data_IF_476222264143
#
_entry.id   IF_476222264143
#
_cell.length_a   1.000
_cell.length_b   1.000
_cell.length_c   1.000
_cell.angle_alpha   90.00
_cell.angle_beta   90.00
_cell.angle_gamma   90.00
#
_symmetry.space_group_name_H-M   'P 1'
#
loop_
_entity.id
_entity.type
_entity.pdbx_description
1 polymer ?
#
# COMPACT_ATOMS: atom_id res chain seq x y z
N UNK A 1 22.45 -7.58 1.91
CA UNK A 1 21.19 -6.76 1.55
C UNK A 1 21.12 -6.45 0.61
N UNK A 2 20.30 -6.58 -0.28
CA UNK A 2 20.64 -6.45 -2.22
C UNK A 2 20.08 -4.55 -1.98
N UNK A 3 20.62 -4.45 -3.05
CA UNK A 3 20.01 -2.84 -3.70
C UNK A 3 18.76 -2.69 -3.80
N UNK A 4 17.99 -3.69 -4.04
CA UNK A 4 16.58 -3.69 -4.47
C UNK A 4 15.90 -4.07 -2.83
N UNK A 5 16.57 -4.87 -2.13
CA UNK A 5 15.88 -4.79 -0.85
C UNK A 5 15.80 -3.62 0.08
N UNK A 6 17.23 -2.79 -0.09
CA UNK A 6 17.44 -1.78 0.44
C UNK A 6 16.39 -0.56 -0.19
N UNK A 7 16.05 -0.20 -1.51
CA UNK A 7 14.96 0.72 -2.15
C UNK A 7 13.41 -0.21 -1.68
N UNK A 8 13.50 -1.39 -1.51
CA UNK A 8 11.86 -1.47 -1.09
C UNK A 8 11.56 -0.87 0.34
N UNK A 9 12.49 -1.15 1.08
CA UNK A 9 12.27 -0.57 2.39
C UNK A 9 12.29 1.32 2.70
N UNK A 10 13.14 1.88 1.88
CA UNK A 10 13.15 2.94 1.47
C UNK A 10 11.66 3.93 1.26
N UNK A 11 11.20 2.83 0.53
CA UNK A 11 10.05 3.69 -0.40
C UNK A 11 8.80 3.20 0.49
N UNK A 12 8.65 1.96 1.01
CA UNK A 12 7.97 1.80 2.20
C UNK A 12 7.65 2.47 3.39
N UNK A 13 8.99 3.55 3.84
CA UNK A 13 8.95 4.53 4.73
C UNK A 13 8.67 5.62 4.42
N UNK A 14 8.90 5.65 2.87
CA UNK A 14 8.39 6.93 2.44
C UNK A 14 6.78 6.81 2.19
N UNK A 15 6.30 5.78 1.96
CA UNK A 15 4.72 5.83 2.05
C UNK A 15 4.10 5.88 3.40
N UNK A 16 4.78 4.86 4.41
CA UNK A 16 4.12 5.57 5.54
C UNK A 16 4.18 6.93 5.92
N UNK A 17 4.94 7.72 5.64
CA UNK A 17 5.12 8.71 6.07
C UNK A 17 3.99 9.86 5.10
N UNK A 18 4.35 9.21 3.77
CA UNK A 18 3.01 10.42 3.04
C UNK A 18 1.55 10.00 3.73
N UNK A 19 1.38 8.59 4.36
CA UNK A 19 -0.09 8.70 4.34
C UNK A 19 -0.08 8.81 6.14
N UNK A 20 0.70 8.87 6.95
CA UNK A 20 0.82 9.25 8.00
C UNK A 20 0.42 11.21 7.83
N UNK A 21 0.98 11.74 7.46
CA UNK A 21 1.23 13.06 6.94
C UNK A 21 0.16 13.74 6.44
N UNK A 22 -0.04 13.35 5.17
CA UNK A 22 -0.82 13.96 4.08
C UNK A 22 -2.57 13.23 4.59
N UNK A 23 -2.82 12.22 5.12
CA UNK A 23 -3.99 11.41 4.76
C UNK A 23 -4.09 10.72 6.20
N UNK A 24 -4.06 11.64 7.29
CA UNK A 24 -4.40 11.24 8.88
C UNK A 24 -5.91 10.54 8.52
N UNK A 25 -5.99 9.65 9.72
CA UNK A 25 -7.24 8.31 9.45
C UNK A 25 -7.81 8.04 8.89
N UNK A 26 -6.64 7.86 7.19
CA UNK A 26 -7.31 6.91 6.20
C UNK A 26 -7.48 6.12 7.01
N UNK A 27 -6.72 5.06 7.06
CA UNK A 27 -6.38 3.86 7.32
C UNK A 27 -7.62 3.68 8.61
N UNK A 28 -8.05 3.89 9.52
CA UNK A 28 -9.17 4.02 11.08
C UNK A 28 -10.65 4.28 9.58
N UNK A 29 -10.87 4.96 8.66
CA UNK A 29 -11.88 5.23 7.88
C UNK A 29 -12.23 4.22 7.32
N UNK A 30 -11.48 3.34 6.52
CA UNK A 30 -11.31 2.53 6.18
C UNK A 30 -11.83 1.00 6.25
N UNK A 31 -10.82 0.83 7.59
CA UNK A 31 -11.16 -0.55 8.58
C UNK A 31 -12.41 -0.33 9.13
N UNK A 32 -12.99 0.79 9.95
CA UNK A 32 -14.45 1.07 10.23
C UNK A 32 -15.44 0.77 9.47
N UNK A 33 -15.45 1.08 8.53
CA UNK A 33 -16.64 0.69 7.19
C UNK A 33 -16.55 -0.54 6.45
N UNK A 34 -15.29 -1.02 6.51
CA UNK A 34 -15.03 -2.80 6.34
C UNK A 34 -15.66 -3.49 7.11
N UNK A 35 -15.15 -3.31 8.56
CA UNK A 35 -15.27 -4.01 9.83
C UNK A 35 -16.93 -3.93 9.62
N UNK A 36 -18.05 -2.60 9.62
CA UNK A 36 -19.11 -2.89 9.86
C UNK A 36 -20.30 -3.49 8.34
N UNK A 37 -19.25 -3.59 7.49
CA UNK A 37 -20.19 -4.69 6.24
C UNK A 37 -19.80 -5.84 6.95
N UNK A 38 -18.47 -6.23 7.46
CA UNK A 38 -18.17 -7.84 7.72
C UNK A 38 -18.79 -7.85 8.73
N UNK A 39 -19.41 -7.70 9.99
CA UNK A 39 -20.22 -7.89 11.44
C UNK A 39 -21.47 -7.97 10.76
N UNK A 40 -22.23 -7.69 9.49
CA UNK A 40 -23.69 -8.16 9.18
C UNK A 40 -23.58 -9.53 8.57
N UNK A 41 -22.68 -9.90 8.29
CA UNK A 41 -22.22 -11.51 7.07
C UNK A 41 -22.35 -12.98 8.21
N UNK A 42 -23.04 -13.70 7.31
CA UNK A 42 -22.72 -15.13 8.32
C UNK A 42 -21.18 -15.39 8.41
N UNK A 43 -20.69 -16.47 8.98
CA UNK A 43 -19.38 -16.52 8.91
C UNK A 43 -18.63 -17.22 7.86
N UNK A 44 -19.21 -18.08 6.93
CA UNK A 44 -18.50 -18.68 6.14
C UNK A 44 -18.63 -17.90 4.69
N UNK A 45 -19.64 -16.59 4.85
CA UNK A 45 -19.25 -15.84 3.77
C UNK A 45 -18.49 -13.78 3.95
N UNK A 46 -18.34 -14.47 5.49
CA UNK A 46 -17.17 -13.08 6.07
C UNK A 46 -15.71 -13.53 5.69
N UNK A 47 -15.59 -15.11 5.85
CA UNK A 47 -14.46 -15.72 5.75
C UNK A 47 -13.94 -15.46 4.01
N UNK A 48 -14.82 -16.14 3.05
CA UNK A 48 -14.79 -15.66 1.34
C UNK A 48 -14.34 -14.07 1.77
N UNK A 49 -15.37 -13.04 1.99
CA UNK A 49 -15.05 -11.55 1.89
C UNK A 49 -13.63 -11.86 2.47
N UNK A 50 -13.46 -12.08 3.98
CA UNK A 50 -11.71 -11.37 4.27
C UNK A 50 -10.94 -11.88 3.09
N UNK A 51 -10.57 -13.33 2.73
CA UNK A 51 -9.89 -13.70 1.94
C UNK A 51 -9.50 -13.15 0.87
N UNK A 52 -10.88 -12.61 0.02
CA UNK A 52 -11.04 -12.28 -1.33
C UNK A 52 -10.31 -10.65 -0.78
N UNK A 53 -10.73 -9.66 0.30
CA UNK A 53 -9.96 -8.72 0.64
C UNK A 53 -8.71 -8.31 0.33
N UNK A 54 -8.22 -9.37 1.30
CA UNK A 54 -6.81 -9.68 1.90
C UNK A 54 -5.99 -9.97 0.41
N UNK A 55 -6.24 -10.55 -0.71
CA UNK A 55 -6.06 -11.20 -2.16
C UNK A 55 -5.83 -9.50 -3.06
N UNK A 56 -6.89 -8.88 -2.84
CA UNK A 56 -7.27 -7.54 -3.38
C UNK A 56 -5.76 -6.23 -2.97
N UNK A 57 -6.22 -6.37 -1.84
CA UNK A 57 -5.01 -5.81 -1.00
C UNK A 57 -3.60 -6.07 -1.44
N UNK A 58 -3.17 -7.22 -1.25
CA UNK A 58 -2.21 -7.65 -1.33
C UNK A 58 -1.65 -7.34 -3.02
N UNK A 59 -2.06 -7.57 -4.00
CA UNK A 59 -2.36 -7.44 -5.20
C UNK A 59 -2.16 -6.01 -5.65
N UNK A 60 -2.73 -4.86 -4.74
CA UNK A 60 -3.18 -3.30 -5.01
C UNK A 60 -1.94 -2.77 -4.44
N UNK A 61 -1.23 -3.63 -3.32
CA UNK A 61 0.14 -3.27 -2.49
C UNK A 61 1.26 -3.34 -3.55
N UNK A 62 1.27 -4.69 -4.04
CA UNK A 62 2.21 -5.20 -5.43
C UNK A 62 2.49 -4.27 -6.64
N UNK A 63 1.27 -3.64 -6.82
CA UNK A 63 1.37 -2.66 -8.39
C UNK A 63 1.39 -1.33 -7.58
N UNK A 64 1.56 -1.06 -6.56
CA UNK A 64 1.52 0.40 -6.07
C UNK A 64 2.95 0.37 -5.88
N UNK A 65 3.74 -0.53 -5.10
CA UNK A 65 4.75 -0.83 -5.00
C UNK A 65 5.75 -0.50 -6.43
N UNK A 66 5.71 -1.35 -7.33
CA UNK A 66 6.54 -1.05 -8.31
C UNK A 66 5.79 0.09 -9.33
N UNK A 67 5.01 0.50 -9.15
CA UNK A 67 4.78 2.00 -9.27
C UNK A 67 6.01 3.13 -9.34
N UNK A 68 5.39 3.09 -7.14
CA UNK A 68 6.37 4.24 -7.01
C UNK A 68 8.12 3.69 -7.25
N UNK A 69 8.69 2.37 -6.94
CA UNK A 69 9.82 2.22 -6.92
C UNK A 69 10.40 2.84 -8.85
N UNK A 70 9.44 2.87 -9.49
CA UNK A 70 10.12 2.78 -10.91
C UNK A 70 9.67 4.50 -11.06
N UNK A 71 8.57 4.76 -10.71
CA UNK A 71 8.71 6.63 -10.78
C UNK A 71 9.94 7.51 -9.61
N UNK A 72 10.64 6.69 -8.36
CA UNK A 72 11.46 7.45 -7.53
C UNK A 72 12.41 6.80 -8.53
N UNK A 73 13.13 5.75 -9.05
CA UNK A 73 14.45 5.96 -9.98
C UNK A 73 14.26 6.60 -11.15
N UNK A 74 12.79 6.86 -12.05
CA UNK A 74 13.07 7.77 -12.93
C UNK A 74 13.12 9.03 -12.48
N UNK A 75 12.59 9.65 -11.17
CA UNK A 75 13.14 10.87 -10.29
C UNK A 75 14.38 10.92 -10.34
N UNK A 76 15.43 10.21 -9.89
CA UNK A 76 16.84 10.04 -9.82
C UNK A 76 17.75 9.62 -11.10
N UNK A 77 17.14 9.80 -11.92
CA UNK A 77 17.34 9.60 -14.01
C UNK A 77 17.04 11.26 -14.08
N UNK A 78 16.11 11.77 -13.85
CA UNK A 78 15.87 13.05 -14.59
C UNK A 78 16.65 13.89 -13.68
N UNK A 79 16.76 14.05 -12.13
CA UNK A 79 17.69 14.93 -11.62
C UNK A 79 19.18 14.45 -11.70
N UNK A 80 19.55 13.13 -12.05
CA UNK A 80 21.09 13.43 -12.96
C UNK A 80 21.76 14.12 -13.95
N UNK A 81 20.13 14.04 -15.06
CA UNK A 81 20.40 14.18 -16.10
C UNK A 81 20.27 16.42 -16.59
N UNK A 82 19.56 16.81 -15.43
CA UNK A 82 19.54 18.17 -14.74
C UNK A 82 21.02 19.13 -14.42
N UNK A 83 21.47 18.12 -13.38
CA UNK A 83 22.61 18.42 -12.47
C UNK A 83 23.85 17.96 -12.90
#
# INVERSE_FOLDING_TARGET
MGVQELLGKVVEERVDQIIGDRLPGLRARYYEKQEAILDGLDPETRDQFEKLLESLLEGGAEECRAVYEAAFLDGLRLAHRAF
#
